data_IF_671173460461
#
_entry.id   IF_671173460461
#
_cell.length_a   1.000
_cell.length_b   1.000
_cell.length_c   1.000
_cell.angle_alpha   90.00
_cell.angle_beta   90.00
_cell.angle_gamma   90.00
#
_symmetry.space_group_name_H-M   'P 1'
#
loop_
_entity.id
_entity.type
_entity.pdbx_description
1 polymer ?
#
# COMPACT_ATOMS: atom_id res chain seq x y z
N UNK A 1 -28.45 -16.81 7.12
CA UNK A 1 -28.32 -15.67 5.94
C UNK A 1 -27.16 -15.12 5.93
N UNK A 2 -26.83 -14.34 7.05
CA UNK A 2 -26.06 -13.26 7.27
C UNK A 2 -24.53 -13.65 6.75
N UNK A 3 -24.10 -15.07 7.42
CA UNK A 3 -22.73 -15.84 7.02
C UNK A 3 -22.69 -15.95 5.40
N UNK A 4 -23.42 -16.09 4.65
CA UNK A 4 -23.42 -16.46 3.22
C UNK A 4 -23.06 -15.37 2.48
N UNK A 5 -24.01 -14.38 2.78
CA UNK A 5 -24.34 -12.68 2.47
C UNK A 5 -22.64 -12.48 2.49
N UNK A 6 -21.90 -12.36 4.09
CA UNK A 6 -20.51 -11.97 4.25
C UNK A 6 -19.40 -12.96 3.48
N UNK A 7 -19.59 -13.81 3.13
CA UNK A 7 -18.54 -14.88 2.46
C UNK A 7 -19.08 -14.31 0.66
N UNK A 8 -20.00 -14.01 0.20
CA UNK A 8 -20.12 -13.66 -1.38
C UNK A 8 -19.56 -12.34 -1.66
N UNK A 9 -19.82 -11.43 -0.94
CA UNK A 9 -19.32 -10.55 -0.47
C UNK A 9 -17.75 -10.57 -0.74
N UNK A 10 -16.91 -11.32 0.60
CA UNK A 10 -15.84 -11.19 0.52
C UNK A 10 -14.95 -12.36 -1.14
N UNK A 11 -15.64 -12.72 -1.26
CA UNK A 11 -15.38 -13.79 -2.80
C UNK A 11 -15.50 -12.58 -3.65
N UNK A 12 -16.17 -11.54 -3.60
CA UNK A 12 -16.40 -10.50 -5.11
C UNK A 12 -14.92 -9.10 -4.05
N UNK A 13 -14.76 -8.86 -3.71
CA UNK A 13 -13.52 -7.86 -3.16
C UNK A 13 -12.34 -9.12 -3.26
N UNK A 14 -12.17 -10.60 -3.38
CA UNK A 14 -11.41 -11.48 -3.71
C UNK A 14 -10.93 -11.53 -4.85
N UNK A 15 -11.74 -11.42 -5.94
CA UNK A 15 -11.64 -10.98 -7.36
C UNK A 15 -11.15 -10.05 -7.73
N UNK A 16 -10.96 -8.91 -7.46
CA UNK A 16 -10.60 -8.11 -8.00
C UNK A 16 -9.03 -7.91 -7.56
N UNK A 17 -8.36 -8.78 -6.39
CA UNK A 17 -7.11 -8.61 -5.67
C UNK A 17 -6.60 -9.69 -6.58
N UNK A 18 -7.38 -11.19 -6.97
CA UNK A 18 -6.70 -12.28 -7.32
C UNK A 18 -5.05 -12.74 -8.18
N UNK A 19 -5.36 -10.90 -9.33
CA UNK A 19 -4.14 -10.99 -9.87
C UNK A 19 -2.95 -10.52 -10.13
N UNK A 20 -3.48 -9.69 -8.80
CA UNK A 20 -1.89 -9.03 -8.05
C UNK A 20 -1.68 -7.82 -8.77
N UNK A 21 -2.31 -7.39 -9.56
CA UNK A 21 -2.11 -5.98 -10.25
C UNK A 21 -2.37 -5.19 -9.01
N UNK A 22 -3.53 -4.98 -8.05
CA UNK A 22 -3.09 -4.10 -7.41
C UNK A 22 -1.95 -3.92 -6.33
N UNK A 23 -1.76 -5.31 -6.11
CA UNK A 23 -0.58 -5.14 -5.03
C UNK A 23 1.00 -4.65 -5.74
N UNK A 24 0.90 -4.75 -6.98
CA UNK A 24 2.33 -4.54 -8.16
C UNK A 24 2.13 -3.18 -7.94
N UNK A 25 0.90 -2.73 -8.20
CA UNK A 25 0.61 -1.21 -8.56
C UNK A 25 1.16 -0.05 -7.69
N UNK A 26 0.30 -0.50 -6.21
CA UNK A 26 0.78 -0.45 -5.10
C UNK A 26 2.03 -0.38 -4.63
N UNK A 27 2.70 -1.64 -4.65
CA UNK A 27 4.06 -1.52 -4.49
C UNK A 27 5.26 -0.65 -5.33
N UNK A 28 4.94 -0.17 -6.52
CA UNK A 28 5.38 0.64 -7.11
C UNK A 28 5.36 1.73 -6.79
N UNK A 29 4.47 2.25 -6.24
CA UNK A 29 4.28 3.42 -5.48
C UNK A 29 4.76 3.81 -4.48
N UNK A 30 4.67 2.87 -4.19
CA UNK A 30 5.29 3.08 -2.41
C UNK A 30 6.95 2.50 -2.58
N UNK A 31 7.55 2.17 -3.68
CA UNK A 31 8.69 2.33 -4.06
C UNK A 31 9.60 3.59 -4.48
N UNK A 32 8.44 4.32 -5.34
CA UNK A 32 8.85 5.41 -5.64
C UNK A 32 8.62 6.83 -4.88
N UNK A 33 7.80 6.40 -3.67
CA UNK A 33 8.26 7.56 -2.08
C UNK A 33 9.25 6.88 -1.60
N UNK A 34 9.49 6.09 -1.25
CA UNK A 34 10.96 5.37 -0.85
C UNK A 34 12.00 5.58 -1.12
N UNK A 35 12.16 6.25 -2.82
CA UNK A 35 13.22 6.40 -3.35
C UNK A 35 13.22 7.66 -3.25
N UNK A 36 12.21 8.75 -3.34
CA UNK A 36 12.23 10.23 -3.56
C UNK A 36 12.52 10.36 -1.95
N UNK A 37 12.45 9.48 -0.73
CA UNK A 37 12.86 9.94 0.57
C UNK A 37 14.25 9.46 0.60
N UNK A 38 14.64 8.24 -0.05
CA UNK A 38 16.34 8.48 0.25
C UNK A 38 16.83 8.92 -0.48
N UNK A 39 16.43 9.89 -1.59
CA UNK A 39 17.34 10.81 -2.52
C UNK A 39 17.22 12.05 -0.95
N UNK A 40 16.15 12.36 -0.78
CA UNK A 40 15.74 13.25 0.65
C UNK A 40 17.27 13.41 1.33
N UNK A 41 17.19 12.21 2.08
CA UNK A 41 18.18 11.76 3.17
C UNK A 41 19.80 11.72 2.70
N UNK A 42 20.01 11.85 1.17
CA UNK A 42 21.41 12.07 0.34
C UNK A 42 21.88 13.16 0.22
N UNK A 43 21.26 14.15 0.47
CA UNK A 43 20.91 15.72 -0.05
C UNK A 43 21.83 17.00 0.36
N UNK A 44 22.40 17.44 0.64
CA UNK A 44 22.82 18.58 1.67
C UNK A 44 21.87 19.36 2.01
N UNK A 45 21.58 20.49 2.84
CA UNK A 45 20.56 21.27 3.30
C UNK A 45 20.77 22.64 2.17
N UNK A 46 19.63 22.73 1.52
CA UNK A 46 19.51 23.84 0.66
C UNK A 46 19.63 23.39 -0.19
N UNK A 47 19.75 22.07 -1.27
CA UNK A 47 19.78 21.63 -2.05
C UNK A 47 18.16 22.62 -2.99
N UNK A 48 18.24 22.26 -4.79
CA UNK A 48 16.68 22.91 -5.14
C UNK A 48 16.24 21.47 -5.06
N UNK A 49 17.14 20.53 -5.05
CA UNK A 49 15.74 19.00 -5.20
C UNK A 49 15.34 18.53 -3.90
N UNK A 50 16.00 19.58 -2.71
CA UNK A 50 15.31 19.08 -1.56
C UNK A 50 13.95 20.01 -1.45
N UNK A 51 13.92 21.35 -1.90
CA UNK A 51 12.97 21.89 -2.24
C UNK A 51 11.57 21.10 -2.77
N UNK A 52 12.30 20.66 -4.43
CA UNK A 52 11.07 20.24 -4.75
C UNK A 52 10.80 18.83 -4.42
N UNK A 53 11.35 18.25 -3.32
CA UNK A 53 10.39 16.50 -2.70
C UNK A 53 9.69 17.28 -1.88
N UNK A 54 10.04 18.35 -1.46
CA UNK A 54 8.24 18.71 -0.62
C UNK A 54 6.96 18.95 -1.21
N UNK A 55 7.08 19.00 -2.30
CA UNK A 55 6.26 18.94 -3.47
C UNK A 55 5.89 17.99 -4.26
N UNK A 56 7.09 17.18 -4.73
CA UNK A 56 7.36 15.77 -5.35
C UNK A 56 5.93 15.29 -4.83
N UNK A 57 6.31 15.00 -3.06
CA UNK A 57 5.39 14.03 -2.38
C UNK A 57 4.04 14.05 -2.39
N UNK A 58 3.59 14.90 -2.30
CA UNK A 58 2.24 15.16 -2.31
C UNK A 58 1.38 15.10 -3.92
N UNK A 59 2.51 15.43 -4.32
CA UNK A 59 1.77 14.81 -6.00
C UNK A 59 2.36 13.85 -6.32
N UNK A 60 3.06 13.04 -6.01
CA UNK A 60 2.94 11.36 -6.01
C UNK A 60 2.01 10.67 -5.19
N UNK A 61 1.54 11.17 -4.39
CA UNK A 61 0.66 10.76 -3.25
C UNK A 61 -0.30 10.46 -4.00
N UNK A 62 -1.10 11.72 -4.28
CA UNK A 62 -2.55 12.17 -4.93
C UNK A 62 -2.54 11.56 -6.38
N UNK A 63 -1.85 12.15 -7.00
CA UNK A 63 -1.49 11.46 -8.77
C UNK A 63 -1.54 10.33 -8.48
N UNK A 64 -0.52 9.34 -7.27
CA UNK A 64 -0.23 7.98 -7.66
C UNK A 64 -1.26 7.23 -7.40
N UNK A 65 -2.84 7.58 -6.36
CA UNK A 65 -3.56 7.07 -6.15
C UNK A 65 -4.79 6.89 -7.38
N UNK A 66 -4.91 8.31 -8.05
CA UNK A 66 -5.53 8.36 -9.16
C UNK A 66 -4.99 7.44 -10.34
N UNK A 67 -3.01 7.36 -10.58
CA UNK A 67 -2.35 6.87 -11.50
C UNK A 67 -2.67 5.20 -11.38
N UNK A 68 -2.58 4.70 -10.37
CA UNK A 68 -2.91 3.23 -9.66
C UNK A 68 -4.08 2.85 -10.01
N UNK A 69 -5.37 3.76 -9.79
CA UNK A 69 -6.83 3.14 -10.26
C UNK A 69 -6.65 3.22 -11.66
N UNK A 70 -5.99 3.52 -12.53
CA UNK A 70 -6.03 4.28 -13.90
C UNK A 70 -5.19 3.09 -14.45
N UNK A 71 -4.14 2.73 -14.18
CA UNK A 71 -3.23 1.91 -14.42
C UNK A 71 -3.74 0.55 -14.62
N UNK A 72 -4.14 -0.06 -13.08
CA UNK A 72 -4.77 -1.13 -12.94
C UNK A 72 -5.93 -1.51 -13.63
N UNK A 73 -7.40 -0.22 -13.91
CA UNK A 73 -8.08 -0.36 -14.86
C UNK A 73 -8.07 -1.24 -16.17
N UNK A 74 -6.99 -0.22 -17.07
CA UNK A 74 -6.13 -0.52 -18.10
C UNK A 74 -6.09 -1.46 -17.90
N UNK A 75 -4.50 -2.17 -17.27
CA UNK A 75 -3.79 -3.57 -17.39
C UNK A 75 -5.09 -4.80 -17.61
N UNK A 76 -6.09 -4.44 -16.45
CA UNK A 76 -7.47 -5.26 -16.27
C UNK A 76 -8.44 -5.40 -17.84
N UNK A 77 -8.51 -4.39 -18.31
CA UNK A 77 -9.31 -4.21 -19.51
C UNK A 77 -8.41 -4.95 -20.74
N UNK A 78 -7.56 -5.12 -20.87
CA UNK A 78 -6.57 -5.96 -21.75
C UNK A 78 -5.90 -6.79 -21.62
N UNK A 79 -5.58 -7.15 -20.22
CA UNK A 79 -5.30 -8.64 -20.03
C UNK A 79 -6.08 -9.85 -19.38
N UNK A 80 -6.57 -8.89 -17.83
CA UNK A 80 -7.31 -9.84 -17.47
C UNK A 80 -8.55 -10.35 -17.63
N UNK A 81 -9.91 -9.16 -18.32
CA UNK A 81 -10.83 -9.09 -18.29
C UNK A 81 -11.14 -9.97 -20.01
N UNK A 82 -10.11 -10.22 -20.61
CA UNK A 82 -10.06 -10.61 -21.99
C UNK A 82 -10.35 -12.31 -22.17
N UNK A 83 -9.55 -13.13 -20.45
CA UNK A 83 -9.28 -14.12 -20.16
C UNK A 83 -10.29 -14.78 -19.59
N UNK A 84 -11.04 -14.44 -18.52
CA UNK A 84 -11.72 -14.64 -17.37
C UNK A 84 -13.42 -13.98 -17.37
N UNK A 85 -13.78 -13.55 -18.49
CA UNK A 85 -14.69 -12.22 -18.56
C UNK A 85 -15.13 -11.43 -17.83
N UNK A 86 -15.95 -10.18 -18.50
CA UNK A 86 -16.20 -9.05 -17.61
C UNK A 86 -17.05 -8.96 -16.49
N UNK A 87 -17.15 -9.37 -15.36
CA UNK A 87 -18.29 -9.31 -14.54
C UNK A 87 -18.65 -7.62 -14.32
N UNK A 88 -19.17 -6.97 -14.54
CA UNK A 88 -19.60 -5.43 -13.69
C UNK A 88 -20.43 -5.97 -12.91
N UNK A 89 -20.03 -5.63 -11.22
CA UNK A 89 -20.76 -5.03 -10.26
C UNK A 89 -21.22 -3.92 -10.64
N UNK A 90 -22.63 -3.93 -9.57
CA UNK A 90 -23.07 -2.94 -9.44
C UNK A 90 -22.46 -2.28 -8.06
N UNK A 91 -22.46 -1.37 -8.14
CA UNK A 91 -21.57 -0.21 -6.72
C UNK A 91 -22.36 -1.22 -5.08
N UNK A 92 -21.56 -1.14 -4.49
CA UNK A 92 -22.20 -1.75 -3.02
C UNK A 92 -22.06 -0.99 -2.49
N UNK A 93 -23.32 -1.00 -1.48
CA UNK A 93 -24.23 -0.10 -0.38
C UNK A 93 -21.95 0.92 0.41
N UNK A 94 -22.54 1.98 0.87
CA UNK A 94 -21.82 2.26 1.54
C UNK A 94 -20.99 1.77 2.72
N UNK A 95 -19.95 0.99 2.69
CA UNK A 95 -19.59 0.55 4.08
C UNK A 95 -19.32 1.63 5.03
N UNK A 96 -20.02 1.01 6.11
CA UNK A 96 -20.41 2.04 7.47
C UNK A 96 -19.27 2.09 8.19
N UNK A 97 -18.32 0.52 7.99
CA UNK A 97 -16.32 0.94 8.38
C UNK A 97 -15.82 1.73 7.81
N UNK A 98 -15.86 2.52 6.74
CA UNK A 98 -15.55 3.21 5.73
C UNK A 98 -14.05 4.45 7.28
N UNK A 99 -15.00 4.85 8.51
CA UNK A 99 -14.55 5.94 9.24
C UNK A 99 -13.05 5.37 9.95
N UNK A 100 -13.38 4.07 10.12
CA UNK A 100 -12.15 3.86 11.30
C UNK A 100 -10.62 3.73 10.20
N UNK A 101 -10.55 4.61 8.92
CA UNK A 101 -9.55 4.68 8.63
C UNK A 101 -8.99 5.80 8.65
N UNK A 102 -10.24 7.07 8.52
CA UNK A 102 -9.74 8.59 8.75
C UNK A 102 -9.18 8.93 10.58
N UNK A 103 -10.45 7.80 11.43
CA UNK A 103 -10.26 7.83 12.75
C UNK A 103 -8.63 7.40 13.29
N UNK A 104 -8.19 6.57 12.63
CA UNK A 104 -7.15 5.59 13.14
C UNK A 104 -5.82 6.32 12.60
N UNK A 105 -5.89 7.13 11.38
CA UNK A 105 -4.94 8.43 11.08
C UNK A 105 -4.75 9.41 12.09
N UNK A 106 -6.32 10.28 12.15
CA UNK A 106 -6.22 10.76 13.41
C UNK A 106 -5.89 10.73 14.58
N UNK A 107 -6.49 9.71 14.84
CA UNK A 107 -5.23 9.03 16.26
C UNK A 107 -4.36 9.00 16.43
N UNK A 108 -3.54 8.59 15.39
CA UNK A 108 -1.89 8.51 14.96
C UNK A 108 -1.22 10.28 14.78
N UNK A 109 -1.54 11.26 14.45
CA UNK A 109 -1.75 12.59 14.18
C UNK A 109 -1.61 12.62 15.37
N UNK A 110 -3.61 12.63 16.46
CA UNK A 110 -3.00 12.69 18.09
C UNK A 110 -2.00 12.66 18.79
N UNK A 111 -1.73 11.43 18.75
CA UNK A 111 -0.62 11.14 19.33
C UNK A 111 0.82 11.29 19.20
N UNK A 112 0.77 11.52 17.96
CA UNK A 112 2.41 12.36 17.25
C UNK A 112 2.33 13.73 18.61
N UNK A 113 1.13 14.47 18.45
CA UNK A 113 1.15 15.71 18.94
C UNK A 113 1.54 15.49 20.52
N UNK A 114 0.84 14.97 20.87
CA UNK A 114 0.61 14.37 22.66
C UNK A 114 2.17 13.70 23.10
N UNK A 115 2.56 12.90 22.14
CA UNK A 115 4.15 12.21 22.23
C UNK A 115 4.98 12.28 21.21
N UNK A 116 5.91 13.76 21.79
CA UNK A 116 6.48 14.39 20.24
C UNK A 116 7.58 13.44 20.36
N UNK A 117 8.63 12.27 20.96
CA UNK A 117 9.18 11.42 20.95
C UNK A 117 9.21 10.49 19.81
N UNK A 118 8.27 10.03 19.70
CA UNK A 118 7.58 9.30 18.85
C UNK A 118 8.05 10.00 17.78
N UNK A 119 7.93 11.36 17.22
CA UNK A 119 8.60 12.16 16.18
C UNK A 119 9.90 11.60 15.83
N UNK A 120 11.10 10.54 16.27
CA UNK A 120 12.18 10.01 16.61
C UNK A 120 11.92 8.98 15.75
N UNK A 121 11.02 8.36 15.74
CA UNK A 121 10.62 7.03 15.40
C UNK A 121 9.38 6.86 14.46
N UNK A 122 9.68 7.53 13.03
CA UNK A 122 8.63 8.05 12.07
C UNK A 122 8.40 6.87 11.51
N UNK A 123 9.63 5.97 11.25
CA UNK A 123 9.69 4.83 10.74
C UNK A 123 9.14 3.98 11.56
N UNK A 124 8.70 3.64 12.59
CA UNK A 124 7.99 3.00 13.47
C UNK A 124 6.62 3.02 13.19
N UNK A 125 5.71 4.35 13.42
CA UNK A 125 5.12 4.82 13.12
C UNK A 125 4.13 4.16 11.65
N UNK A 126 4.93 4.90 10.68
CA UNK A 126 4.45 4.38 9.03
C UNK A 126 4.49 2.51 9.25
N UNK A 127 5.63 1.94 9.72
CA UNK A 127 5.22 0.32 9.55
C UNK A 127 4.32 -0.31 10.37
N UNK A 128 3.77 0.52 10.99
CA UNK A 128 2.53 0.20 11.91
C UNK A 128 1.32 0.78 11.28
N UNK A 129 1.37 1.49 11.02
CA UNK A 129 0.41 2.31 9.98
C UNK A 129 -0.16 1.16 8.73
N UNK A 130 0.51 1.17 8.02
CA UNK A 130 1.19 0.22 6.69
C UNK A 130 0.41 -1.16 7.02
N UNK A 131 1.04 -1.54 8.02
CA UNK A 131 0.68 -2.98 8.66
C UNK A 131 -1.01 -3.34 9.14
N UNK A 132 -0.95 -2.12 9.87
CA UNK A 132 -2.65 -1.87 10.25
C UNK A 132 -3.57 -2.00 8.93
N UNK A 133 -3.27 -0.74 7.92
CA UNK A 133 -3.76 -0.60 6.32
C UNK A 133 -4.19 -2.10 5.84
N UNK A 134 -2.90 -2.73 5.89
CA UNK A 134 -2.65 -4.49 5.06
C UNK A 134 -3.63 -5.26 5.52
N UNK A 135 -3.20 -5.03 7.02
CA UNK A 135 -4.36 -6.15 7.53
C UNK A 135 -5.70 -5.54 8.00
N UNK A 136 -6.25 -4.73 7.60
CA UNK A 136 -7.82 -4.69 7.39
C UNK A 136 -7.70 -4.68 6.01
N UNK A 137 -7.15 -4.80 4.79
CA UNK A 137 -7.60 -4.84 3.61
C UNK A 137 -7.64 -6.35 3.42
N UNK A 138 -6.51 -7.13 4.26
CA UNK A 138 -6.47 -8.75 4.15
C UNK A 138 -7.30 -9.55 4.63
N UNK A 139 -7.99 -8.80 5.70
CA UNK A 139 -9.37 -9.11 6.76
C UNK A 139 -10.74 -9.07 5.79
N UNK A 140 -10.85 -7.41 4.62
CA UNK A 140 -11.85 -7.66 4.04
C UNK A 140 -11.76 -8.82 2.66
N UNK A 141 -10.31 -8.76 1.99
CA UNK A 141 -10.43 -9.57 0.97
C UNK A 141 -10.09 -10.87 0.93
N UNK A 142 -9.75 -11.21 2.40
CA UNK A 142 -9.84 -13.00 2.66
C UNK A 142 -8.32 -13.50 1.63
N UNK A 143 -7.28 -12.91 1.67
CA UNK A 143 -6.23 -13.17 0.81
C UNK A 143 -4.85 -13.28 2.25
N UNK A 144 -4.33 -14.23 2.30
CA UNK A 144 -3.23 -14.51 3.09
C UNK A 144 -1.58 -13.84 3.34
N UNK A 145 -1.42 -13.35 1.80
CA UNK A 145 -0.61 -12.62 1.06
C UNK A 145 -0.56 -11.17 1.81
N UNK A 146 -1.97 -10.56 2.15
CA UNK A 146 -2.08 -9.05 2.77
C UNK A 146 -1.74 -8.91 4.21
N UNK A 147 -1.77 -10.39 5.29
CA UNK A 147 -1.10 -10.06 5.82
C UNK A 147 -0.22 -10.56 6.16
N UNK A 148 0.72 -11.32 5.23
CA UNK A 148 2.44 -11.46 5.15
C UNK A 148 3.10 -10.36 4.65
N UNK A 149 2.26 -9.39 3.79
CA UNK A 149 2.63 -7.97 3.76
C UNK A 149 2.19 -6.95 5.03
N UNK A 150 1.77 -7.11 5.68
CA UNK A 150 1.41 -5.99 7.03
C UNK A 150 2.25 -6.76 7.77
N UNK A 151 2.54 -7.92 8.04
CA UNK A 151 3.60 -8.81 9.06
C UNK A 151 4.89 -8.00 8.44
N UNK A 152 5.33 -7.75 7.40
CA UNK A 152 6.90 -7.47 6.87
C UNK A 152 6.89 -6.17 6.91
N UNK A 153 5.57 -5.14 7.01
CA UNK A 153 5.44 -4.31 6.33
C UNK A 153 5.92 -3.36 8.12
N UNK A 154 5.32 -3.93 8.77
CA UNK A 154 5.46 -3.78 10.96
C UNK A 154 6.99 -4.33 10.73
N UNK A 155 7.50 -5.31 10.72
CA UNK A 155 9.23 -5.75 10.86
C UNK A 155 9.91 -4.56 10.09
N UNK A 156 9.85 -4.16 8.99
CA UNK A 156 10.83 -3.14 8.03
C UNK A 156 10.33 -2.35 8.87
N UNK A 157 9.32 -1.46 9.20
CA UNK A 157 9.24 -0.32 9.75
C UNK A 157 9.87 -0.15 11.27
N UNK A 158 10.24 -1.47 11.94
CA UNK A 158 10.53 -1.63 13.59
C UNK A 158 11.91 -2.03 13.04
N UNK A 159 12.59 -2.78 12.44
CA UNK A 159 14.08 -2.76 12.04
C UNK A 159 15.06 -1.62 11.76
N UNK A 160 14.18 -0.81 10.82
CA UNK A 160 14.45 0.49 10.63
C UNK A 160 14.41 1.49 11.60
N UNK A 161 13.93 1.46 12.72
CA UNK A 161 13.74 2.48 13.62
C UNK A 161 14.94 1.63 14.55
N UNK A 162 15.12 0.64 14.50
CA UNK A 162 16.38 0.36 15.72
C UNK A 162 17.80 0.91 14.89
N UNK A 163 17.92 0.17 13.71
CA UNK A 163 19.59 0.34 13.20
C UNK A 163 19.62 1.30 12.10
N UNK A 164 18.39 2.59 11.92
CA UNK A 164 19.19 3.85 11.18
C UNK A 164 19.02 4.84 12.10
N UNK A 165 19.76 5.73 12.00
CA UNK A 165 19.95 6.68 13.34
C UNK A 165 19.02 7.83 12.44
N UNK A 166 19.16 8.23 11.15
CA UNK A 166 18.54 9.43 10.06
C UNK A 166 16.57 8.58 9.92
N UNK A 167 15.74 9.71 10.57
CA UNK A 167 15.04 9.30 10.15
C UNK A 167 14.02 9.52 8.77
N UNK A 168 14.69 10.19 7.83
CA UNK A 168 14.24 10.44 6.14
C UNK A 168 14.31 9.11 5.73
N UNK A 169 15.92 8.54 6.25
CA UNK A 169 16.16 7.06 5.43
C UNK A 169 15.36 6.19 5.71
N UNK A 170 15.06 5.99 7.43
CA UNK A 170 14.63 4.88 8.16
C UNK A 170 12.59 4.97 7.27
N UNK A 171 12.46 6.03 7.27
CA UNK A 171 10.98 6.12 6.81
C UNK A 171 11.09 5.87 4.63
N UNK A 172 12.69 6.06 4.18
CA UNK A 172 12.96 5.41 2.99
C UNK A 172 13.02 3.61 2.59
N UNK A 173 13.31 3.30 3.85
CA UNK A 173 13.83 2.02 4.05
C UNK A 173 12.15 1.58 4.15
N UNK A 174 10.97 1.84 5.04
CA UNK A 174 10.09 1.26 5.58
C UNK A 174 9.26 1.19 4.12
N UNK A 175 9.03 2.31 3.46
CA UNK A 175 8.03 2.24 2.41
C UNK A 175 8.65 1.85 1.29
N UNK A 176 10.34 1.83 0.42
CA UNK A 176 11.12 1.71 -0.37
C UNK A 176 10.99 -0.23 -0.35
N UNK A 177 11.20 -0.64 0.95
CA UNK A 177 11.45 -2.27 1.65
C UNK A 177 9.86 -2.78 1.26
N UNK A 178 9.02 -1.92 1.88
CA UNK A 178 7.73 -2.34 1.58
C UNK A 178 6.89 -2.46 0.51
N UNK A 179 7.43 -1.23 -0.40
CA UNK A 179 6.35 -1.26 -1.49
C UNK A 179 7.43 -2.43 -2.74
N UNK A 180 8.84 -2.38 -2.76
CA UNK A 180 9.55 -3.70 -3.39
C UNK A 180 8.74 -5.19 -3.13
N UNK A 181 8.72 -5.46 -1.75
CA UNK A 181 8.14 -6.90 -1.56
C UNK A 181 7.02 -7.31 -1.96
N UNK A 182 6.00 -5.59 -1.99
CA UNK A 182 4.72 -5.82 -2.50
C UNK A 182 4.49 -5.87 -3.97
N UNK A 183 5.69 -5.04 -4.53
CA UNK A 183 5.82 -5.10 -6.19
C UNK A 183 6.58 -6.19 -6.61
N UNK A 184 7.18 -7.51 -5.63
CA UNK A 184 7.91 -8.77 -5.97
C UNK A 184 6.57 -9.38 -6.07
N UNK A 185 5.98 -9.92 -5.07
CA UNK A 185 4.85 -10.15 -4.43
C UNK A 185 3.62 -10.54 -5.64
N UNK A 186 3.15 -9.24 -5.71
CA UNK A 186 2.29 -8.68 -7.35
C UNK A 186 2.61 -9.77 -8.35
N UNK A 187 3.75 -9.32 -8.56
CA UNK A 187 4.68 -9.56 -10.04
C UNK A 187 4.29 -11.05 -10.14
N UNK A 188 5.06 -11.86 -9.10
CA UNK A 188 4.79 -13.21 -8.85
C UNK A 188 3.57 -14.02 -9.05
N UNK A 189 2.51 -13.09 -8.19
CA UNK A 189 0.95 -13.99 -8.55
C UNK A 189 0.55 -13.37 -10.06
N UNK A 190 1.08 -12.26 -10.40
CA UNK A 190 0.19 -11.55 -11.83
C UNK A 190 1.13 -12.95 -13.09
N UNK A 191 2.48 -13.04 -13.09
CA UNK A 191 2.22 -13.88 -13.70
C UNK A 191 2.35 -15.28 -13.41
N UNK A 192 1.81 -16.00 -12.53
CA UNK A 192 1.60 -17.08 -12.37
C UNK A 192 -0.28 -17.38 -12.55
N UNK A 193 -0.82 -16.25 -12.56
CA UNK A 193 -1.77 -16.20 -12.87
C UNK A 193 -2.48 -16.02 -14.59
N UNK A 194 -1.38 -15.16 -15.26
CA UNK A 194 -1.31 -15.92 -16.62
C UNK A 194 -0.68 -16.73 -17.16
N UNK A 195 0.07 -17.47 -16.42
CA UNK A 195 0.40 -18.75 -16.75
C UNK A 195 -0.60 -19.32 -16.38
N UNK A 196 -1.85 -19.49 -15.81
CA UNK A 196 -2.90 -20.13 -15.37
C UNK A 196 -3.71 -20.18 -16.12
N UNK A 197 -4.24 -18.91 -16.79
CA UNK A 197 -5.42 -18.44 -17.83
C UNK A 197 -4.56 -17.73 -18.98
N UNK A 198 -4.05 -19.20 -20.18
CA UNK A 198 -3.26 -18.79 -21.51
C UNK A 198 -4.78 -18.30 -22.27
N UNK A 199 -4.82 -17.30 -23.60
CA UNK A 199 -5.68 -17.03 -24.16
C UNK A 199 -5.86 -18.30 -25.20
#
# INVERSE_FOLDING_TARGET
>A
MTEQMDKIVKETYRYFYVDGLVETAVGLLFALIGLVLAGWAGFEEGSWLLKTAVIILPILIIGGTFGIKWLVGNLKERITYPRTGYVAYRPGEPNNKRWLLPLFAALLVVLMFVFPEWLNKMAFVQGALLAFILGIIGYRVALARFYLSAGIAFAIGLLATLFVANEVMGSAITFGGTGLLMLLMGLAVFANYVRQHPM
#
